data_IF_199805035866
#
_entry.id   IF_199805035866
#
_cell.length_a   1.000
_cell.length_b   1.000
_cell.length_c   1.000
_cell.angle_alpha   90.00
_cell.angle_beta   90.00
_cell.angle_gamma   90.00
#
_symmetry.space_group_name_H-M   'P 1'
#
loop_
_entity.id
_entity.type
_entity.pdbx_description
1 polymer ?
#
# COMPACT_ATOMS: atom_id res chain seq x y z
N UNK A 1 -5.33 -23.39 37.92
CA UNK A 1 -6.86 -24.18 37.73
C UNK A 1 -7.08 -24.64 36.39
N UNK A 2 -7.94 -23.71 35.65
CA UNK A 2 -8.92 -23.61 34.65
C UNK A 2 -7.20 -24.45 33.51
N UNK A 3 -6.26 -23.46 33.42
CA UNK A 3 -5.33 -24.10 32.07
C UNK A 3 -4.82 -25.31 32.54
N UNK A 4 -4.76 -25.99 34.15
CA UNK A 4 -3.93 -26.94 34.12
C UNK A 4 -5.22 -28.24 34.37
N UNK A 5 -6.43 -28.21 34.48
CA UNK A 5 -7.47 -29.05 34.57
C UNK A 5 -7.70 -29.27 32.67
N UNK A 6 -7.67 -28.36 32.12
CA UNK A 6 -7.62 -27.95 30.26
C UNK A 6 -6.67 -29.05 29.67
N UNK A 7 -5.51 -28.94 30.43
CA UNK A 7 -3.73 -29.42 29.94
C UNK A 7 -4.22 -30.58 30.69
N UNK A 8 -4.83 -31.26 31.60
CA UNK A 8 -5.22 -32.61 32.46
C UNK A 8 -6.23 -33.17 31.26
N UNK A 9 -7.44 -32.53 30.87
CA UNK A 9 -8.52 -33.49 29.70
C UNK A 9 -7.64 -33.50 28.44
N UNK A 10 -6.94 -32.53 28.03
CA UNK A 10 -6.39 -32.42 26.73
C UNK A 10 -5.35 -33.91 26.90
N UNK A 11 -4.18 -34.25 27.35
CA UNK A 11 -3.63 -35.30 28.00
C UNK A 11 -4.29 -36.50 28.17
N UNK A 12 -5.45 -36.66 28.67
CA UNK A 12 -6.02 -37.81 29.01
C UNK A 12 -6.87 -38.32 27.52
N UNK A 13 -7.03 -37.30 26.47
CA UNK A 13 -7.39 -37.48 25.04
C UNK A 13 -6.23 -38.08 24.38
N UNK A 14 -5.03 -37.28 24.52
CA UNK A 14 -3.67 -37.13 23.96
C UNK A 14 -3.14 -38.74 23.62
N UNK A 15 -2.89 -39.34 25.31
CA UNK A 15 -2.53 -40.50 25.39
C UNK A 15 -3.24 -41.73 24.65
N UNK A 16 -4.07 -41.77 25.00
CA UNK A 16 -5.01 -43.09 24.09
C UNK A 16 -4.44 -43.27 22.47
N UNK A 17 -4.32 -41.90 21.92
CA UNK A 17 -4.50 -41.72 20.41
C UNK A 17 -2.62 -41.47 20.19
N UNK A 18 -1.75 -42.11 21.14
CA UNK A 18 -0.49 -41.47 20.99
C UNK A 18 -0.01 -40.56 20.55
N UNK A 19 -0.32 -39.20 20.89
CA UNK A 19 0.23 -37.52 20.90
C UNK A 19 0.82 -37.46 21.63
N UNK A 20 1.78 -37.08 21.82
CA UNK A 20 2.76 -36.18 22.84
C UNK A 20 2.80 -35.17 22.63
N UNK A 21 2.67 -33.95 23.88
CA UNK A 21 3.13 -33.10 23.33
C UNK A 21 4.34 -32.46 24.06
N UNK A 22 5.56 -31.98 23.21
CA UNK A 22 6.96 -31.34 23.73
C UNK A 22 6.74 -30.23 24.56
N UNK A 23 7.01 -30.54 26.01
CA UNK A 23 6.55 -29.65 26.67
C UNK A 23 7.98 -28.32 26.62
N UNK A 24 8.81 -28.60 25.85
CA UNK A 24 9.86 -27.16 25.29
C UNK A 24 9.07 -26.46 23.57
N UNK A 25 8.19 -27.10 23.51
CA UNK A 25 7.26 -26.01 22.46
C UNK A 25 6.16 -25.33 23.27
N UNK A 26 5.74 -25.48 24.74
CA UNK A 26 4.87 -25.23 25.25
C UNK A 26 5.36 -23.26 25.69
N UNK A 27 4.36 -22.57 25.24
CA UNK A 27 4.27 -21.24 25.63
C UNK A 27 3.09 -20.18 26.41
N UNK A 28 3.17 -19.47 27.67
CA UNK A 28 2.03 -18.98 27.79
C UNK A 28 2.16 -17.33 27.81
N UNK A 29 0.78 -16.83 27.17
CA UNK A 29 1.11 -15.44 27.16
C UNK A 29 -0.65 -15.30 28.05
N UNK A 30 -0.62 -14.15 28.44
CA UNK A 30 -1.69 -13.73 29.48
C UNK A 30 -2.39 -12.78 29.12
N UNK A 31 -3.42 -12.37 28.34
CA UNK A 31 -4.26 -11.38 27.47
C UNK A 31 -4.45 -10.43 28.89
N UNK A 32 -4.19 -8.82 29.09
CA UNK A 32 -4.79 -7.92 29.96
C UNK A 32 -5.86 -7.52 29.28
N UNK A 33 -6.43 -7.45 30.49
CA UNK A 33 -8.06 -6.67 30.47
C UNK A 33 -7.15 -4.68 29.74
N UNK A 34 -7.54 -3.87 28.50
CA UNK A 34 -6.90 -2.94 28.12
C UNK A 34 -7.02 -1.66 29.47
N UNK A 35 -7.96 -1.75 30.21
CA UNK A 35 -8.19 -0.87 31.19
C UNK A 35 -7.55 -1.45 33.12
N UNK A 36 -6.96 -2.26 33.11
CA UNK A 36 -6.53 -2.79 34.23
C UNK A 36 -5.57 -2.01 34.63
N UNK A 37 -5.22 -1.73 35.43
CA UNK A 37 -3.94 -0.74 36.07
C UNK A 37 -3.24 -2.30 37.16
N UNK A 38 -3.18 -3.25 36.97
CA UNK A 38 -3.16 -4.50 38.15
C UNK A 38 -1.62 -4.39 37.56
N UNK A 39 -0.39 -4.67 38.50
CA UNK A 39 0.47 -5.60 38.12
C UNK A 39 0.80 -6.91 37.11
N UNK A 40 1.27 -7.14 36.11
CA UNK A 40 1.37 -8.24 35.62
C UNK A 40 1.54 -9.85 36.66
N UNK A 41 0.38 -10.35 36.49
CA UNK A 41 0.35 -11.80 37.77
C UNK A 41 1.38 -12.72 37.19
N UNK A 42 2.32 -12.64 37.95
CA UNK A 42 3.68 -13.97 37.02
C UNK A 42 3.29 -15.37 37.00
N UNK A 43 2.46 -16.13 38.17
CA UNK A 43 2.50 -16.99 38.88
C UNK A 43 2.03 -17.71 37.56
N UNK A 44 2.63 -19.07 37.29
CA UNK A 44 2.45 -20.36 36.48
C UNK A 44 1.37 -21.68 36.56
N UNK A 45 0.74 -21.49 35.75
CA UNK A 45 0.01 -22.95 35.79
C UNK A 45 0.93 -23.86 36.40
N UNK A 46 0.72 -24.97 37.06
CA UNK A 46 1.26 -26.04 37.67
C UNK A 46 1.17 -27.50 36.71
N UNK A 47 1.37 -27.14 35.39
CA UNK A 47 1.56 -28.17 34.04
C UNK A 47 3.36 -28.56 33.99
N UNK A 48 3.47 -29.86 34.21
CA UNK A 48 5.12 -30.18 33.61
C UNK A 48 5.40 -29.46 32.46
N UNK A 49 6.82 -28.51 32.91
CA UNK A 49 7.73 -28.07 31.68
C UNK A 49 7.19 -26.48 31.32
N UNK A 50 6.21 -26.34 32.02
CA UNK A 50 6.14 -24.54 32.26
C UNK A 50 7.31 -23.83 33.09
N UNK A 51 8.17 -23.02 32.60
CA UNK A 51 9.20 -22.75 33.73
C UNK A 51 8.80 -20.72 33.34
N UNK A 52 9.66 -20.18 33.91
CA UNK A 52 9.47 -18.58 33.66
C UNK A 52 10.01 -18.30 32.36
N UNK A 53 10.42 -19.14 31.69
CA UNK A 53 11.16 -18.51 30.35
C UNK A 53 9.95 -19.22 29.18
N UNK A 54 9.09 -19.35 29.69
CA UNK A 54 7.32 -19.76 28.65
C UNK A 54 6.84 -19.22 28.99
N UNK A 55 6.33 -18.07 29.96
CA UNK A 55 6.11 -16.89 29.77
C UNK A 55 5.92 -15.76 29.03
N UNK A 56 5.34 -15.84 27.91
CA UNK A 56 6.07 -14.61 26.77
C UNK A 56 4.65 -13.45 26.86
N UNK A 57 5.13 -12.26 26.16
CA UNK A 57 4.29 -10.96 25.89
C UNK A 57 4.32 -11.44 24.86
N UNK A 58 4.64 -11.97 23.83
CA UNK A 58 4.33 -11.85 22.40
C UNK A 58 4.56 -13.27 22.19
N UNK A 59 3.48 -14.02 20.87
CA UNK A 59 3.82 -15.07 20.47
C UNK A 59 3.26 -15.01 18.84
N UNK A 60 4.16 -15.77 18.33
CA UNK A 60 3.61 -16.14 16.87
C UNK A 60 2.61 -17.40 17.02
N UNK A 61 1.36 -17.07 16.14
CA UNK A 61 0.02 -17.48 16.18
C UNK A 61 -0.21 -17.32 14.72
N UNK A 62 0.16 -18.23 13.95
CA UNK A 62 0.21 -18.66 12.59
C UNK A 62 0.73 -17.47 11.74
N UNK A 63 1.60 -17.82 12.23
CA UNK A 63 2.81 -16.37 10.90
C UNK A 63 1.97 -15.04 11.55
N UNK A 64 0.59 -14.65 12.65
CA UNK A 64 1.07 -13.21 12.93
C UNK A 64 1.75 -13.04 14.33
N UNK A 65 2.48 -12.21 14.74
CA UNK A 65 2.64 -11.90 16.08
C UNK A 65 1.67 -11.24 16.59
N UNK A 66 1.47 -12.26 17.86
CA UNK A 66 0.22 -11.45 18.84
C UNK A 66 0.97 -11.32 20.37
N UNK A 67 0.83 -9.76 20.82
CA UNK A 67 1.55 -9.25 21.92
C UNK A 67 0.36 -9.22 22.80
N UNK A 68 0.36 -9.74 23.93
CA UNK A 68 -0.36 -9.39 24.95
C UNK A 68 -1.63 -8.56 25.57
N UNK A 69 -1.47 -7.28 24.74
CA UNK A 69 -1.98 -6.32 25.26
C UNK A 69 -2.67 -5.87 23.55
N UNK A 70 -2.58 -6.34 22.54
CA UNK A 70 -3.12 -7.05 21.09
C UNK A 70 -2.53 -5.42 20.80
N UNK A 71 -1.89 -4.85 20.61
CA UNK A 71 -1.26 -3.61 20.48
C UNK A 71 -0.54 -3.70 19.12
N UNK A 72 -0.12 -4.47 18.66
CA UNK A 72 0.55 -4.83 17.39
C UNK A 72 1.91 -4.43 16.82
N UNK A 73 2.83 -3.92 18.04
CA UNK A 73 4.09 -3.54 17.82
C UNK A 73 4.96 -4.25 17.17
N UNK A 74 5.01 -5.47 17.91
CA UNK A 74 6.02 -6.43 16.80
C UNK A 74 5.69 -6.76 16.01
N UNK A 75 4.15 -6.95 15.69
CA UNK A 75 3.79 -7.77 14.39
C UNK A 75 4.64 -6.94 13.39
N UNK A 76 3.71 -5.10 13.11
CA UNK A 76 4.56 -4.29 11.86
C UNK A 76 5.58 -4.31 11.78
N UNK A 77 6.60 -4.57 13.23
CA UNK A 77 8.52 -4.37 13.07
C UNK A 77 8.89 -5.52 12.30
N UNK A 78 7.87 -6.91 12.38
CA UNK A 78 8.07 -7.85 11.55
C UNK A 78 7.96 -7.96 10.28
N UNK A 79 6.46 -7.23 10.00
CA UNK A 79 6.43 -7.05 8.80
C UNK A 79 7.59 -5.91 7.85
N UNK A 80 8.06 -4.98 8.55
CA UNK A 80 8.41 -3.78 7.93
C UNK A 80 10.07 -4.50 7.62
N UNK A 81 10.68 -5.92 8.37
CA UNK A 81 11.65 -6.70 8.50
C UNK A 81 11.90 -7.37 6.94
N UNK A 82 10.45 -8.32 7.21
CA UNK A 82 10.22 -8.79 5.76
C UNK A 82 10.09 -8.30 4.51
N UNK A 83 9.58 -7.11 4.58
CA UNK A 83 9.24 -6.06 3.50
C UNK A 83 10.60 -5.54 2.80
N UNK A 84 11.32 -5.26 3.85
CA UNK A 84 12.63 -4.58 3.79
C UNK A 84 13.61 -5.75 3.06
N UNK A 85 13.15 -6.36 3.39
CA UNK A 85 14.31 -8.01 2.90
C UNK A 85 13.81 -8.40 1.53
N UNK A 86 12.55 -8.33 1.42
CA UNK A 86 12.01 -8.35 -0.05
C UNK A 86 12.36 -7.23 -1.09
N UNK A 87 12.51 -6.41 -0.81
CA UNK A 87 13.02 -4.69 -1.17
C UNK A 87 14.55 -5.04 -1.94
N UNK A 88 15.15 -5.40 -0.91
CA UNK A 88 16.62 -5.50 -0.97
C UNK A 88 17.08 -6.60 -2.40
N UNK A 89 16.28 -7.66 -2.54
CA UNK A 89 16.10 -8.69 -3.54
C UNK A 89 15.94 -7.77 -4.90
N UNK A 90 14.46 -7.11 -5.24
CA UNK A 90 14.09 -6.18 -6.05
C UNK A 90 15.08 -4.99 -6.64
N UNK A 91 16.00 -4.75 -5.30
CA UNK A 91 16.86 -3.32 -5.76
C UNK A 91 17.93 -3.60 -6.37
N UNK A 92 18.48 -5.37 -6.55
CA UNK A 92 19.50 -6.21 -7.41
C UNK A 92 18.98 -6.10 -8.57
N UNK A 93 17.80 -6.59 -9.09
CA UNK A 93 17.47 -6.55 -10.40
C UNK A 93 16.78 -5.11 -10.87
N UNK A 94 16.59 -4.37 -10.03
CA UNK A 94 16.27 -2.57 -11.22
C UNK A 94 16.73 -1.27 -9.92
N UNK A 95 17.27 -0.81 -10.73
CA UNK A 95 17.80 0.38 -10.32
C UNK A 95 16.63 1.80 -10.69
N UNK A 96 16.83 2.79 -10.40
CA UNK A 96 15.99 3.99 -10.88
C UNK A 96 16.17 4.16 -12.50
N UNK A 97 17.22 4.00 -13.02
CA UNK A 97 17.12 3.92 -14.38
C UNK A 97 17.59 2.73 -15.32
N UNK A 98 17.80 1.45 -14.80
CA UNK A 98 18.27 0.29 -15.55
C UNK A 98 17.39 -0.82 -14.83
N UNK A 99 17.67 -1.95 -15.95
CA UNK A 99 16.75 -3.29 -15.43
C UNK A 99 15.44 -2.95 -15.80
N UNK A 100 14.19 -3.83 -14.79
CA UNK A 100 13.00 -3.83 -15.20
C UNK A 100 12.30 -2.73 -14.98
N UNK A 101 10.93 -2.52 -16.50
CA UNK A 101 10.33 -0.92 -16.39
C UNK A 101 9.79 -1.14 -15.27
N UNK A 102 8.73 0.13 -15.24
CA UNK A 102 7.91 0.75 -14.12
C UNK A 102 7.10 0.09 -13.64
N UNK A 103 6.02 -1.00 -14.64
CA UNK A 103 4.94 -2.09 -14.95
C UNK A 103 5.09 -3.40 -14.13
N UNK A 104 6.70 -3.89 -14.79
CA UNK A 104 7.15 -5.05 -14.02
C UNK A 104 7.39 -4.96 -12.73
N UNK A 105 8.32 -3.92 -12.29
CA UNK A 105 8.63 -3.43 -10.62
C UNK A 105 7.24 -3.14 -9.92
N UNK A 106 6.45 -2.71 -10.52
CA UNK A 106 4.65 -2.61 -9.89
C UNK A 106 4.01 -3.93 -9.65
N UNK A 107 4.10 -4.46 -10.72
CA UNK A 107 3.53 -6.45 -10.16
C UNK A 107 4.50 -6.91 -9.45
N UNK A 108 5.48 -6.91 -9.56
CA UNK A 108 6.34 -7.19 -8.64
C UNK A 108 6.03 -7.02 -7.58
N UNK A 109 6.28 -5.18 -6.92
CA UNK A 109 5.39 -5.42 -5.56
C UNK A 109 4.23 -5.64 -5.26
N UNK A 110 3.56 -5.70 -5.83
CA UNK A 110 1.79 -5.94 -5.71
C UNK A 110 1.53 -7.62 -5.87
N UNK A 111 2.39 -8.14 -5.91
CA UNK A 111 2.83 -9.92 -5.96
C UNK A 111 3.56 -10.36 -5.19
N UNK A 112 4.88 -9.48 -4.78
CA UNK A 112 5.46 -10.31 -3.59
C UNK A 112 6.01 -9.35 -2.43
N UNK A 113 5.57 -8.46 -2.65
CA UNK A 113 5.68 -7.25 -1.40
C UNK A 113 4.11 -7.06 -0.15
N UNK A 114 3.47 -6.59 -1.30
CA UNK A 114 1.99 -6.32 -0.86
C UNK A 114 1.23 -7.72 0.09
N UNK A 115 1.39 -8.61 -0.29
CA UNK A 115 0.95 -9.93 -0.01
C UNK A 115 2.08 -10.03 1.61
N UNK A 116 3.39 -9.75 1.62
CA UNK A 116 3.42 -9.65 3.26
C UNK A 116 3.14 -8.86 4.28
N UNK A 117 2.38 -7.98 3.42
CA UNK A 117 1.94 -6.74 4.44
C UNK A 117 0.37 -7.06 4.71
N UNK A 118 -0.47 -7.31 3.49
CA UNK A 118 -1.78 -8.06 4.22
C UNK A 118 -2.21 -9.32 4.90
N UNK A 119 -1.54 -10.32 4.78
CA UNK A 119 -1.30 -11.49 5.70
C UNK A 119 -1.83 -11.12 6.76
N UNK A 120 -3.27 -11.87 7.28
CA UNK A 120 -4.02 -11.92 7.93
C UNK A 120 -4.83 -10.56 8.49
N UNK A 121 -4.67 -9.45 7.87
CA UNK A 121 -4.79 -8.79 8.10
C UNK A 121 -6.58 -8.29 9.47
N UNK A 122 -7.38 -9.72 8.63
CA UNK A 122 -8.67 -9.54 8.84
C UNK A 122 -8.41 -9.93 10.90
N UNK A 123 -7.26 -9.94 11.12
CA UNK A 123 -7.05 -10.85 12.42
C UNK A 123 -6.70 -9.05 13.15
N UNK A 124 -5.38 -8.35 12.65
CA UNK A 124 -4.95 -7.64 13.33
C UNK A 124 -5.02 -6.08 12.95
N UNK A 125 -5.79 -5.97 11.64
CA UNK A 125 -6.09 -4.68 11.40
C UNK A 125 -7.03 -4.46 11.34
N UNK A 126 -7.28 -3.25 12.62
CA UNK A 126 -8.83 -2.63 13.02
C UNK A 126 -8.53 -1.10 12.89
N UNK A 127 -9.48 -0.76 12.06
CA UNK A 127 -9.84 0.56 11.54
C UNK A 127 -11.18 0.76 11.55
N UNK A 128 -11.23 2.25 11.47
CA UNK A 128 -12.40 2.81 11.03
C UNK A 128 -12.92 3.82 12.02
N UNK A 129 -14.21 4.88 11.58
CA UNK A 129 -14.52 5.99 12.67
C UNK A 129 -15.22 5.45 13.84
N UNK A 130 -14.91 5.85 15.17
CA UNK A 130 -15.80 5.32 16.16
C UNK A 130 -15.53 4.22 16.41
N UNK A 131 -14.48 3.50 15.64
CA UNK A 131 -13.89 2.13 16.46
C UNK A 131 -13.41 2.80 17.48
N UNK A 132 -13.43 2.12 18.91
CA UNK A 132 -12.59 1.77 20.06
C UNK A 132 -11.20 1.07 19.31
N UNK A 133 -9.83 0.98 20.18
CA UNK A 133 -8.89 0.00 20.55
C UNK A 133 -8.43 -0.46 19.02
N UNK A 134 -8.90 0.84 18.16
CA UNK A 134 -8.30 0.57 16.72
C UNK A 134 -6.37 0.72 16.42
N UNK A 135 -5.87 -0.22 15.64
CA UNK A 135 -4.62 0.19 15.11
C UNK A 135 -4.01 1.34 15.49
N UNK A 136 -2.90 1.57 16.53
CA UNK A 136 -2.46 3.03 16.93
C UNK A 136 -2.07 4.05 15.69
N UNK A 137 -1.87 4.88 15.62
CA UNK A 137 -2.01 6.53 14.32
C UNK A 137 -0.05 6.50 14.13
N UNK A 138 0.44 5.56 15.02
CA UNK A 138 2.16 5.90 14.88
C UNK A 138 2.18 4.78 14.28
N UNK A 139 1.04 3.33 14.28
CA UNK A 139 1.79 1.50 13.94
C UNK A 139 1.19 1.99 12.03
N UNK A 140 0.03 3.00 11.75
CA UNK A 140 -0.62 3.08 11.06
C UNK A 140 0.46 3.86 10.16
N UNK A 141 0.84 5.05 10.54
CA UNK A 141 1.75 5.79 10.10
C UNK A 141 3.65 4.99 9.29
N UNK A 142 3.95 4.25 10.41
CA UNK A 142 4.82 3.03 10.23
C UNK A 142 4.79 2.74 9.14
N UNK A 143 3.37 1.90 8.59
CA UNK A 143 3.17 0.90 7.15
C UNK A 143 3.25 1.96 5.87
N UNK A 144 2.44 3.14 6.67
CA UNK A 144 2.45 3.88 5.33
C UNK A 144 3.89 4.35 4.51
N UNK A 145 4.70 4.72 5.47
CA UNK A 145 6.26 5.36 5.50
C UNK A 145 7.20 3.99 4.56
N UNK A 146 6.46 2.61 5.47
CA UNK A 146 7.31 1.58 4.28
C UNK A 146 7.17 1.42 2.87
N UNK A 147 5.35 1.62 2.73
CA UNK A 147 5.06 1.94 1.44
C UNK A 147 5.47 2.98 0.69
N UNK A 148 5.54 3.83 1.56
CA UNK A 148 6.10 4.68 0.40
C UNK A 148 7.84 4.90 0.02
N UNK A 149 8.50 4.10 0.83
CA UNK A 149 9.74 3.47 0.90
C UNK A 149 9.88 2.78 -0.75
N UNK A 150 8.82 1.96 -0.34
CA UNK A 150 8.63 0.51 -1.51
C UNK A 150 8.34 0.94 -3.05
N UNK A 151 7.29 2.44 -2.77
CA UNK A 151 6.96 2.99 -4.10
C UNK A 151 7.72 3.71 -4.78
N UNK A 152 9.12 4.61 -4.20
CA UNK A 152 9.74 4.96 -4.49
C UNK A 152 10.99 4.70 -5.28
N UNK A 153 11.24 3.37 -4.61
CA UNK A 153 12.43 2.51 -5.14
C UNK A 153 11.73 1.87 -6.61
N UNK A 154 10.56 1.21 -6.24
CA UNK A 154 10.38 0.67 -7.33
C UNK A 154 9.77 1.89 -8.85
N UNK A 155 9.64 2.77 -8.45
CA UNK A 155 9.37 3.83 -9.61
C UNK A 155 10.69 4.77 -9.92
N UNK A 156 11.64 4.76 -9.02
CA UNK A 156 12.76 5.53 -9.96
C UNK A 156 12.22 7.15 -9.44
N UNK A 157 11.23 7.35 -8.21
CA UNK A 157 11.12 9.04 -8.43
C UNK A 157 11.93 9.38 -6.98
N UNK A 158 11.86 10.69 -7.03
CA UNK A 158 12.98 11.09 -5.83
C UNK A 158 12.64 11.14 -4.31
N UNK A 159 13.45 10.73 -3.34
CA UNK A 159 12.86 10.69 -1.83
C UNK A 159 11.94 11.81 -1.76
N UNK A 160 12.03 12.71 -2.18
CA UNK A 160 11.33 14.33 -1.75
C UNK A 160 9.95 14.14 -2.14
N UNK A 161 9.65 13.25 -3.49
CA UNK A 161 8.51 13.21 -3.91
C UNK A 161 7.09 12.93 -2.81
N UNK A 162 6.12 13.36 -3.27
CA UNK A 162 4.89 13.43 -2.26
C UNK A 162 4.39 12.01 -2.60
N UNK A 163 3.90 11.39 -0.95
CA UNK A 163 2.65 10.06 -1.24
C UNK A 163 1.98 9.80 -1.98
N UNK A 164 1.15 10.95 -1.71
CA UNK A 164 -0.19 10.52 -2.95
C UNK A 164 0.17 10.94 -4.29
N UNK A 165 0.83 11.38 -4.62
CA UNK A 165 1.37 11.61 -5.98
C UNK A 165 2.32 10.57 -6.21
N UNK A 166 2.87 9.97 -5.81
CA UNK A 166 3.60 8.17 -6.56
C UNK A 166 2.53 7.65 -6.59
N UNK A 167 1.40 7.48 -5.43
CA UNK A 167 0.27 6.59 -5.21
C UNK A 167 -1.23 6.44 -6.68
N UNK A 168 -0.58 8.18 -6.98
CA UNK A 168 -1.73 8.41 -7.92
C UNK A 168 -1.09 7.93 -9.25
N UNK A 169 0.35 8.17 -9.52
CA UNK A 169 0.96 7.84 -10.56
C UNK A 169 1.12 6.56 -10.86
N UNK A 170 1.28 5.51 -9.40
CA UNK A 170 1.50 4.43 -9.82
C UNK A 170 0.40 3.47 -9.63
N UNK A 171 -1.09 4.37 -9.76
CA UNK A 171 -2.14 4.05 -9.22
C UNK A 171 -1.89 2.82 -8.23
N UNK A 172 -1.42 2.92 -6.88
CA UNK A 172 -1.32 2.09 -5.78
C UNK A 172 -2.54 2.80 -4.48
N UNK A 173 -3.22 2.18 -4.16
CA UNK A 173 -4.49 2.51 -3.15
C UNK A 173 -3.00 2.84 -1.77
N UNK A 174 -3.43 3.64 -0.87
CA UNK A 174 -3.03 3.63 0.33
C UNK A 174 -2.77 2.00 1.55
N UNK A 175 -2.35 2.16 2.26
CA UNK A 175 -1.83 0.79 2.75
C UNK A 175 -3.10 0.49 3.67
N UNK A 176 -3.57 1.58 4.20
CA UNK A 176 -4.72 1.97 5.24
C UNK A 176 -5.81 1.31 4.34
N UNK A 177 -6.59 1.93 3.04
CA UNK A 177 -7.40 1.80 2.24
C UNK A 177 -7.20 0.36 2.22
N UNK A 178 -5.97 0.23 1.65
CA UNK A 178 -6.29 -1.45 1.04
C UNK A 178 -5.87 -2.95 1.62
N UNK A 179 -6.06 -2.35 3.01
CA UNK A 179 -5.61 -3.71 4.38
C UNK A 179 -7.28 -3.45 5.18
N UNK A 180 -7.85 -1.92 4.61
CA UNK A 180 -9.29 -2.01 5.62
C UNK A 180 -10.29 -2.43 4.17
N UNK A 181 -10.07 -2.66 2.52
CA UNK A 181 -10.50 -3.53 1.76
C UNK A 181 -10.67 -4.66 1.95
N UNK A 182 -8.83 -5.15 2.02
CA UNK A 182 -8.53 -6.89 1.72
C UNK A 182 -9.65 -7.66 3.31
N UNK A 183 -9.31 -6.60 4.60
CA UNK A 183 -10.06 -6.99 5.79
C UNK A 183 -11.56 -6.73 5.61
N UNK A 184 -12.44 -6.65 5.28
CA UNK A 184 -13.28 -5.89 4.91
C UNK A 184 -14.26 -7.02 3.83
N UNK A 185 -13.57 -7.43 2.91
CA UNK A 185 -13.92 -8.07 2.11
C UNK A 185 -13.37 -9.61 2.42
N UNK A 186 -13.21 -9.57 3.27
CA UNK A 186 -12.34 -11.36 4.16
C UNK A 186 -13.62 -11.08 5.02
N UNK A 187 -13.99 -10.19 5.91
CA UNK A 187 -15.43 -10.65 6.85
C UNK A 187 -16.58 -11.14 5.89
N UNK A 188 -16.66 -9.91 5.04
CA UNK A 188 -18.37 -10.28 4.24
C UNK A 188 -17.91 -11.93 3.95
N UNK A 189 -17.06 -12.10 3.24
CA UNK A 189 -16.61 -13.60 2.77
C UNK A 189 -17.26 -14.93 3.58
N UNK A 190 -16.78 -14.55 5.10
CA UNK A 190 -17.34 -15.57 5.78
C UNK A 190 -18.19 -15.40 6.71
N UNK A 191 -19.29 -14.62 6.55
CA UNK A 191 -20.15 -14.51 7.25
C UNK A 191 -20.98 -15.57 7.47
N UNK A 192 -21.62 -16.52 6.58
CA UNK A 192 -22.34 -17.96 6.11
C UNK A 192 -21.43 -18.86 6.45
N UNK A 193 -20.45 -18.70 7.12
CA UNK A 193 -19.22 -19.99 8.07
C UNK A 193 -19.55 -20.42 9.21
N UNK A 194 -19.67 -21.36 9.36
CA UNK A 194 -20.19 -22.63 10.69
C UNK A 194 -19.25 -21.47 11.80
N UNK A 195 -17.74 -21.09 11.34
CA UNK A 195 -16.29 -20.63 12.31
C UNK A 195 -17.07 -19.05 12.63
N UNK A 196 -17.69 -18.47 11.61
CA UNK A 196 -18.35 -17.00 11.58
C UNK A 196 -19.35 -17.05 12.96
N UNK A 197 -19.77 -17.59 12.53
CA UNK A 197 -21.43 -17.99 13.18
C UNK A 197 -21.18 -18.23 14.89
N UNK A 198 -19.85 -19.25 15.13
CA UNK A 198 -19.99 -19.55 16.65
C UNK A 198 -19.17 -18.71 17.18
N UNK A 199 -18.20 -17.77 16.23
CA UNK A 199 -17.51 -16.26 16.81
C UNK A 199 -18.77 -15.71 17.21
N UNK A 200 -19.40 -15.09 16.32
CA UNK A 200 -20.78 -14.34 16.94
C UNK A 200 -21.54 -14.49 17.91
N UNK A 201 -21.91 -16.33 18.18
CA UNK A 201 -22.52 -16.47 19.42
C UNK A 201 -21.80 -15.74 20.36
N UNK A 202 -20.46 -16.53 20.17
CA UNK A 202 -19.16 -16.04 21.39
C UNK A 202 -19.57 -14.68 21.88
N UNK A 203 -19.30 -14.29 20.80
CA UNK A 203 -19.14 -12.75 21.07
C UNK A 203 -20.69 -11.45 21.18
N UNK A 204 -21.66 -12.63 21.46
CA UNK A 204 -22.54 -11.97 22.22
C UNK A 204 -23.17 -12.99 22.98
N UNK A 205 -22.50 -13.66 24.18
CA UNK A 205 -23.04 -14.12 25.02
C UNK A 205 -22.37 -12.57 25.94
N UNK A 206 -23.73 -12.46 27.08
CA UNK A 206 -23.11 -11.38 28.25
C UNK A 206 -22.17 -11.60 28.97
N UNK A 207 -21.32 -10.45 28.97
CA UNK A 207 -20.14 -10.42 30.28
C UNK A 207 -20.70 -9.40 31.22
N UNK A 208 -20.28 -10.28 32.20
CA UNK A 208 -20.96 -9.58 33.23
C UNK A 208 -20.10 -8.31 33.79
N UNK A 209 -20.97 -6.96 34.19
CA UNK A 209 -20.40 -6.10 34.59
C UNK A 209 -19.65 -5.21 33.29
N UNK A 210 -20.39 -5.31 31.55
CA UNK A 210 -19.99 -4.29 30.24
C UNK A 210 -21.31 -4.22 30.03
N UNK A 211 -21.77 -3.00 30.09
CA UNK A 211 -23.17 -2.36 29.32
C UNK A 211 -23.22 -3.13 27.57
N UNK A 212 -24.15 -2.84 26.99
CA UNK A 212 -24.88 -3.53 25.76
C UNK A 212 -23.88 -2.14 24.66
N UNK A 213 -23.74 -0.57 25.43
CA UNK A 213 -23.66 0.27 24.76
C UNK A 213 -22.19 0.21 24.53
N UNK A 214 -21.52 -0.38 25.20
CA UNK A 214 -20.28 -0.53 25.58
C UNK A 214 -19.56 -2.05 24.25
N UNK A 215 -20.25 -2.92 24.50
CA UNK A 215 -20.69 -3.53 22.95
C UNK A 215 -20.57 -3.24 21.72
N UNK A 216 -21.90 -2.42 21.43
CA UNK A 216 -21.70 -1.92 20.71
C UNK A 216 -20.72 -1.09 19.68
N UNK A 217 -19.89 -0.51 20.71
CA UNK A 217 -18.50 0.11 20.39
C UNK A 217 -17.42 -0.68 20.15
N UNK A 218 -17.73 -2.20 20.46
CA UNK A 218 -16.69 -3.03 20.42
C UNK A 218 -16.06 -3.25 18.69
N UNK A 219 -14.83 -2.96 18.51
CA UNK A 219 -14.22 -3.02 17.20
C UNK A 219 -14.93 -3.74 15.89
N UNK A 220 -15.03 -5.44 16.56
CA UNK A 220 -15.20 -6.18 15.79
C UNK A 220 -16.67 -6.56 15.37
N UNK A 221 -17.40 -5.86 16.29
CA UNK A 221 -19.26 -5.86 16.30
C UNK A 221 -19.43 -4.93 14.91
N UNK A 222 -18.60 -3.09 15.10
CA UNK A 222 -18.74 -2.38 14.09
C UNK A 222 -18.37 -2.81 12.83
N UNK A 223 -17.14 -3.48 12.63
CA UNK A 223 -16.24 -3.68 11.25
C UNK A 223 -17.22 -5.53 11.15
N UNK A 224 -18.19 -5.92 11.93
CA UNK A 224 -19.17 -6.76 11.41
C UNK A 224 -19.94 -6.24 10.64
N UNK A 225 -20.70 -5.60 11.39
CA UNK A 225 -21.60 -4.38 10.47
C UNK A 225 -21.59 -4.36 9.28
N UNK A 226 -20.41 -3.64 9.17
CA UNK A 226 -19.70 -2.99 7.78
C UNK A 226 -19.44 -4.59 6.73
N UNK A 227 -19.65 -5.56 7.14
CA UNK A 227 -19.34 -6.69 6.25
C UNK A 227 -20.77 -6.95 5.80
N UNK A 228 -21.75 -7.31 6.61
CA UNK A 228 -23.35 -7.26 6.69
C UNK A 228 -23.95 -6.16 5.33
N UNK A 229 -23.41 -5.19 5.83
CA UNK A 229 -23.86 -4.28 4.67
C UNK A 229 -23.12 -4.37 3.46
N UNK A 230 -22.22 -4.52 3.62
CA UNK A 230 -21.45 -4.84 1.72
C UNK A 230 -21.92 -6.19 1.38
N UNK A 231 -22.03 -7.29 2.10
CA UNK A 231 -22.88 -8.58 1.77
C UNK A 231 -24.16 -8.16 1.37
N UNK A 232 -25.39 -7.51 1.83
CA UNK A 232 -26.30 -7.04 1.68
C UNK A 232 -26.45 -6.51 0.61
N UNK A 233 -25.72 -5.03 -0.01
CA UNK A 233 -25.20 -4.33 -0.86
C UNK A 233 -24.88 -5.54 -2.61
N UNK A 234 -23.71 -6.01 -2.32
CA UNK A 234 -23.28 -7.50 -3.40
C UNK A 234 -24.64 -7.75 -4.28
N UNK A 235 -25.52 -8.44 -3.93
CA UNK A 235 -26.31 -8.80 -4.65
C UNK A 235 -27.17 -7.92 -5.82
N UNK A 236 -27.05 -6.48 -5.76
CA UNK A 236 -28.00 -5.43 -6.35
C UNK A 236 -26.80 -5.11 -7.66
N UNK A 237 -25.32 -5.60 -7.75
CA UNK A 237 -24.68 -5.23 -8.60
C UNK A 237 -24.89 -6.71 -9.49
N UNK A 238 -26.08 -7.34 -9.16
CA UNK A 238 -26.19 -8.91 -10.40
C UNK A 238 -27.53 -8.61 -10.79
N UNK A 239 -27.59 -8.65 -12.24
CA UNK A 239 -29.21 -8.39 -12.72
C UNK A 239 -29.94 -9.71 -12.47
N UNK A 240 -31.06 -9.45 -12.65
CA UNK A 240 -32.33 -10.39 -11.86
C UNK A 240 -32.19 -11.80 -12.58
N UNK A 241 -31.56 -12.47 -11.60
CA UNK A 241 -31.79 -13.99 -11.59
C UNK A 241 -31.88 -14.60 -10.37
N UNK A 242 -33.28 -14.84 -10.47
CA UNK A 242 -33.99 -15.81 -9.18
C UNK A 242 -32.96 -16.60 -8.51
N UNK A 243 -32.42 -17.55 -9.72
CA UNK A 243 -31.49 -18.55 -9.15
C UNK A 243 -30.36 -18.17 -8.49
N UNK A 244 -29.97 -17.39 -8.61
CA UNK A 244 -28.50 -16.48 -8.50
C UNK A 244 -28.73 -16.12 -7.41
N UNK A 245 -30.07 -15.60 -6.92
CA UNK A 245 -30.27 -15.04 -5.23
C UNK A 245 -30.30 -16.32 -4.24
N UNK A 246 -30.61 -17.46 -4.79
CA UNK A 246 -30.96 -18.48 -3.85
C UNK A 246 -29.99 -19.21 -3.79
N UNK A 247 -28.63 -18.67 -4.50
CA UNK A 247 -27.17 -19.91 -4.24
C UNK A 247 -26.29 -19.10 -3.75
N UNK A 248 -26.79 -17.45 -3.47
CA UNK A 248 -25.67 -16.92 -2.88
C UNK A 248 -24.82 -17.00 -1.90
N UNK A 249 -25.28 -17.22 -1.01
CA UNK A 249 -24.36 -18.05 0.55
C UNK A 249 -23.41 -18.71 0.22
N UNK A 250 -22.62 -19.24 -0.83
CA UNK A 250 -21.84 -20.29 -1.22
C UNK A 250 -21.12 -20.16 -2.60
N UNK A 251 -21.63 -19.20 -2.86
CA UNK A 251 -21.03 -18.96 -4.72
C UNK A 251 -20.06 -18.28 -4.70
N UNK A 252 -19.45 -18.74 -5.92
CA UNK A 252 -17.90 -18.10 -6.56
C UNK A 252 -18.30 -16.76 -6.95
N UNK A 253 -19.84 -16.73 -7.34
CA UNK A 253 -19.97 -15.66 -7.48
C UNK A 253 -20.22 -14.66 -6.40
N UNK A 254 -20.69 -14.47 -5.74
CA UNK A 254 -20.65 -13.50 -4.39
C UNK A 254 -19.44 -13.26 -3.90
N UNK A 255 -18.41 -14.07 -3.81
CA UNK A 255 -17.22 -13.61 -3.65
C UNK A 255 -16.86 -12.84 -4.59
N UNK A 256 -16.80 -12.58 -5.90
CA UNK A 256 -16.83 -11.80 -7.23
C UNK A 256 -17.16 -10.46 -6.88
N UNK A 257 -18.48 -10.24 -6.87
CA UNK A 257 -19.22 -9.27 -5.87
C UNK A 257 -18.75 -8.94 -4.58
N UNK A 258 -18.68 -9.18 -3.95
CA UNK A 258 -18.21 -8.53 -2.75
C UNK A 258 -16.61 -7.99 -3.13
N UNK A 259 -16.05 -8.37 -3.58
CA UNK A 259 -14.59 -8.10 -3.79
C UNK A 259 -14.83 -6.94 -5.12
N UNK A 260 -15.68 -7.01 -6.05
CA UNK A 260 -16.24 -5.78 -6.79
C UNK A 260 -16.51 -4.09 -5.92
N UNK A 261 -17.31 -4.76 -5.11
CA UNK A 261 -17.85 -3.29 -4.35
C UNK A 261 -16.78 -2.90 -3.11
N UNK A 262 -16.07 -3.64 -2.68
CA UNK A 262 -14.98 -3.04 -1.85
C UNK A 262 -14.26 -2.99 -2.80
N UNK A 263 -13.85 -2.83 -3.43
CA UNK A 263 -12.77 -2.30 -4.62
C UNK A 263 -13.59 -0.73 -5.20
N UNK A 264 -15.03 -0.55 -5.32
CA UNK A 264 -15.39 0.47 -5.59
C UNK A 264 -15.23 1.17 -3.97
N UNK A 265 -15.67 0.68 -3.31
CA UNK A 265 -15.60 1.57 -1.60
C UNK A 265 -14.14 1.81 -1.70
N UNK A 266 -13.09 1.50 -1.98
CA UNK A 266 -11.68 1.87 -2.35
C UNK A 266 -11.38 3.01 -2.88
N UNK A 267 -11.92 2.53 -4.12
CA UNK A 267 -11.20 3.86 -5.08
C UNK A 267 -12.14 5.33 -5.09
N UNK A 268 -13.45 4.84 -3.96
CA UNK A 268 -14.06 6.03 -3.89
C UNK A 268 -13.20 6.85 -2.98
N UNK A 269 -12.80 6.42 -1.53
CA UNK A 269 -11.90 6.35 -0.11
C UNK A 269 -10.66 7.82 -1.45
N UNK A 270 -9.71 6.99 -2.26
CA UNK A 270 -8.76 7.35 -2.74
C UNK A 270 -8.94 8.57 -3.48
N UNK A 271 -10.65 8.63 -4.11
CA UNK A 271 -10.59 9.25 -4.71
C UNK A 271 -10.57 11.22 -3.90
N UNK A 272 -11.61 10.43 -2.84
CA UNK A 272 -11.02 11.60 -1.51
C UNK A 272 -9.93 12.16 -1.23
N UNK A 273 -9.21 11.21 -0.74
CA UNK A 273 -7.84 11.10 -0.09
C UNK A 273 -6.71 12.61 -1.47
N UNK A 274 -6.74 12.23 -2.84
CA UNK A 274 -6.71 12.92 -3.25
C UNK A 274 -7.31 13.86 -4.11
N UNK A 275 -8.41 14.25 -4.11
CA UNK A 275 -8.97 15.75 -3.91
C UNK A 275 -8.33 16.43 -2.59
N UNK A 276 -8.52 16.41 -1.95
CA UNK A 276 -7.87 16.26 -0.41
C UNK A 276 -6.96 16.92 -0.84
N UNK A 277 -5.73 16.74 -1.36
CA UNK A 277 -4.37 16.43 -1.01
C UNK A 277 -4.11 17.52 -2.33
N UNK A 278 -5.19 17.73 -3.51
CA UNK A 278 -4.75 19.14 -4.55
C UNK A 278 -5.42 19.70 -3.53
N UNK A 279 -6.50 20.02 -2.69
CA UNK A 279 -6.91 20.97 -2.51
C UNK A 279 -6.13 21.72 -1.08
N UNK A 280 -5.27 20.90 -0.28
CA UNK A 280 -4.52 21.37 0.19
C UNK A 280 -2.84 21.97 0.01
N UNK A 281 -2.90 21.57 -1.84
CA UNK A 281 -1.80 21.94 -2.13
C UNK A 281 -2.08 23.02 -2.92
N UNK A 282 -3.35 23.34 -3.72
CA UNK A 282 -3.85 24.59 -3.59
C UNK A 282 -3.49 25.46 -3.25
N UNK A 283 -3.90 25.46 -1.66
CA UNK A 283 -4.30 26.72 -0.49
C UNK A 283 -2.98 26.73 0.02
N UNK A 284 -1.72 26.06 -0.25
CA UNK A 284 -0.63 26.51 0.36
C UNK A 284 -0.36 27.66 0.41
N UNK A 285 0.21 28.77 1.78
CA UNK A 285 0.85 30.00 1.42
C UNK A 285 1.89 30.03 1.41
N UNK A 286 2.99 29.11 1.84
CA UNK A 286 4.06 29.18 2.08
C UNK A 286 5.05 29.21 0.69
N UNK A 287 4.80 28.50 -0.18
CA UNK A 287 5.40 28.60 -1.70
C UNK A 287 4.18 28.17 -2.76
N UNK A 288 3.87 28.94 -3.45
CA UNK A 288 3.18 28.60 -4.92
C UNK A 288 4.33 27.40 -5.76
N UNK A 289 4.23 26.22 -5.39
CA UNK A 289 4.63 25.45 -6.21
C UNK A 289 4.25 25.45 -7.83
N UNK A 290 4.85 25.38 -8.77
CA UNK A 290 3.86 25.27 -10.18
C UNK A 290 3.06 24.01 -10.06
N UNK A 291 1.26 24.38 -10.85
CA UNK A 291 0.64 23.01 -10.67
C UNK A 291 1.25 22.09 -11.76
N UNK A 292 1.34 20.82 -11.85
CA UNK A 292 2.67 20.14 -12.11
C UNK A 292 1.43 19.21 -12.87
N UNK A 293 1.82 18.21 -14.16
CA UNK A 293 0.85 17.49 -14.96
C UNK A 293 0.06 16.60 -14.11
N UNK A 294 0.89 16.10 -12.77
CA UNK A 294 0.36 14.85 -11.99
C UNK A 294 -0.84 15.65 -11.06
N UNK A 295 -0.97 17.18 -10.78
CA UNK A 295 -2.13 17.81 -10.29
C UNK A 295 -3.21 17.77 -11.13
N UNK A 296 -3.30 17.68 -12.16
CA UNK A 296 -4.39 17.91 -13.34
C UNK A 296 -5.29 16.86 -13.06
N UNK A 297 -5.03 15.89 -13.54
CA UNK A 297 -5.73 14.51 -13.38
C UNK A 297 -6.34 14.46 -12.11
N UNK A 298 -7.29 13.74 -12.18
CA UNK A 298 -8.10 12.92 -11.00
C UNK A 298 -7.16 11.75 -10.49
N UNK A 299 -8.13 11.09 -9.69
CA UNK A 299 -7.42 9.33 -9.22
C UNK A 299 -8.41 8.33 -10.15
N UNK A 300 -7.32 7.73 -10.82
CA UNK A 300 -7.82 6.60 -11.79
C UNK A 300 -6.33 5.72 -12.30
N UNK A 301 -6.62 5.07 -13.33
CA UNK A 301 -5.76 3.78 -14.33
C UNK A 301 -5.15 4.97 -15.05
N UNK A 302 -5.26 6.03 -15.66
CA UNK A 302 -4.58 6.59 -16.56
C UNK A 302 -3.15 7.07 -16.51
N UNK A 303 -3.20 7.97 -15.29
CA UNK A 303 -1.76 8.36 -15.27
C UNK A 303 -0.84 6.88 -15.26
N UNK A 304 -1.01 5.64 -15.01
CA UNK A 304 -0.35 4.36 -14.65
C UNK A 304 0.50 4.58 -16.01
N UNK A 305 -1.37 4.61 -16.98
CA UNK A 305 -1.21 3.66 -18.61
C UNK A 305 0.13 4.88 -19.22
N UNK A 306 0.33 6.02 -18.66
CA UNK A 306 0.72 6.50 -19.37
C UNK A 306 2.75 6.00 -19.63
N UNK A 307 3.45 5.34 -18.56
CA UNK A 307 4.22 4.44 -18.76
C UNK A 307 3.70 2.91 -19.73
N UNK A 308 3.25 2.42 -20.20
CA UNK A 308 2.95 2.06 -21.18
C UNK A 308 4.40 2.10 -22.44
N UNK A 309 5.07 0.65 -22.20
CA UNK A 309 5.95 0.63 -23.57
C UNK A 309 7.54 1.20 -23.20
N UNK A 310 7.33 2.06 -21.89
CA UNK A 310 8.04 3.05 -22.13
C UNK A 310 9.34 1.95 -20.89
N UNK A 311 10.70 2.41 -21.41
CA UNK A 311 12.38 1.78 -20.95
C UNK A 311 11.80 2.24 -19.39
N UNK A 312 13.04 1.82 -18.52
CA UNK A 312 13.23 1.86 -17.06
C UNK A 312 13.79 3.53 -17.05
N UNK A 313 14.66 4.08 -17.62
CA UNK A 313 14.99 5.72 -17.74
C UNK A 313 13.96 6.15 -18.11
N UNK A 314 13.43 5.78 -19.21
CA UNK A 314 11.94 7.03 -19.28
C UNK A 314 10.85 7.15 -18.80
N UNK A 315 10.81 5.87 -17.97
CA UNK A 315 9.52 5.69 -16.79
C UNK A 315 10.27 6.97 -15.97
N UNK A 316 11.24 6.51 -15.53
CA UNK A 316 12.02 7.48 -14.16
C UNK A 316 11.93 8.98 -14.57
N UNK A 317 12.01 9.45 -15.88
CA UNK A 317 12.27 10.48 -16.46
C UNK A 317 10.76 11.23 -16.63
N UNK A 318 9.79 10.50 -17.04
CA UNK A 318 8.45 10.63 -16.98
C UNK A 318 7.66 10.58 -15.63
N UNK A 319 7.96 10.43 -14.78
CA UNK A 319 7.52 10.85 -12.92
C UNK A 319 7.99 11.79 -12.64
N UNK A 320 9.70 12.19 -13.10
CA UNK A 320 10.04 13.57 -12.98
C UNK A 320 9.48 14.50 -13.52
N UNK A 321 8.99 14.41 -14.58
CA UNK A 321 8.63 15.53 -15.22
C UNK A 321 7.20 15.88 -14.72
N UNK A 322 6.15 14.82 -14.73
CA UNK A 322 5.47 14.84 -14.76
C UNK A 322 4.70 15.01 -13.38
N UNK A 323 6.05 14.74 -12.01
CA UNK A 323 5.54 15.18 -10.56
C UNK A 323 6.44 16.75 -10.43
N UNK A 324 6.77 17.21 -11.44
CA UNK A 324 7.60 18.04 -10.94
C UNK A 324 9.49 17.95 -9.72
N UNK A 325 9.59 16.80 -9.15
CA UNK A 325 10.13 16.56 -8.07
C UNK A 325 10.94 15.97 -9.25
N UNK A 326 12.16 16.25 -9.53
CA UNK A 326 13.46 16.52 -10.84
C UNK A 326 14.69 17.20 -10.25
N UNK A 327 15.68 16.48 -10.88
CA UNK A 327 16.66 17.16 -10.64
C UNK A 327 17.20 17.96 -11.33
N UNK A 328 16.23 19.03 -11.37
CA UNK A 328 16.67 20.37 -12.31
C UNK A 328 16.64 21.24 -11.08
N UNK A 329 17.56 22.60 -11.02
CA UNK A 329 17.43 23.11 -10.28
C UNK A 329 16.44 24.19 -9.34
N UNK A 330 15.48 24.01 -10.47
CA UNK A 330 14.30 25.07 -9.81
C UNK A 330 13.90 24.24 -8.61
N UNK A 331 13.60 22.74 -8.85
CA UNK A 331 13.53 21.62 -7.42
C UNK A 331 14.03 21.68 -6.76
N UNK A 332 15.90 21.27 -6.64
CA UNK A 332 16.53 20.95 -6.09
C UNK A 332 16.60 22.18 -4.89
N UNK A 333 16.69 23.83 -5.65
CA UNK A 333 16.46 25.27 -4.67
C UNK A 333 15.59 25.51 -3.78
N UNK A 334 14.34 24.69 -4.23
CA UNK A 334 12.85 24.86 -3.60
C UNK A 334 13.32 23.84 -2.10
N UNK A 335 13.64 22.80 -2.49
CA UNK A 335 14.30 21.55 -1.70
C UNK A 335 15.12 22.47 -0.67
N UNK A 336 16.17 23.73 -0.69
CA UNK A 336 17.53 24.03 0.12
C UNK A 336 18.39 22.87 -0.23
N UNK A 337 18.57 22.30 -1.59
CA UNK A 337 19.75 21.50 -1.61
C UNK A 337 21.26 22.68 -1.38
N UNK A 338 22.38 22.60 -0.25
CA UNK A 338 23.17 23.36 -0.28
C UNK A 338 23.86 23.93 -1.51
N UNK A 339 24.27 23.01 -2.11
CA UNK A 339 25.25 23.19 -3.56
C UNK A 339 24.41 23.98 -4.83
N UNK A 340 23.44 24.28 -4.28
CA UNK A 340 22.15 24.73 -5.36
C UNK A 340 22.11 26.12 -4.90
N UNK A 341 22.31 27.17 -5.19
CA UNK A 341 22.29 28.89 -4.94
C UNK A 341 21.54 29.53 -5.26
N UNK A 342 20.42 29.06 -6.56
CA UNK A 342 19.74 29.37 -7.57
C UNK A 342 19.25 28.62 -8.07
N UNK A 343 17.55 28.85 -8.47
CA UNK A 343 16.26 28.25 -9.19
C UNK A 343 16.37 28.37 -10.56
N UNK A 344 17.45 29.90 -11.04
CA UNK A 344 17.40 30.12 -12.34
C UNK A 344 18.02 29.09 -13.49
N UNK A 345 17.82 28.82 -14.21
CA UNK A 345 18.59 28.57 -15.78
C UNK A 345 19.80 29.16 -15.90
N UNK A 346 21.04 27.88 -16.55
CA UNK A 346 21.38 28.92 -17.12
C UNK A 346 22.10 29.86 -18.40
N UNK A 347 20.83 29.15 -19.41
CA UNK A 347 20.66 30.46 -20.02
C UNK A 347 19.93 31.79 -19.61
N UNK A 348 19.72 31.82 -18.21
CA UNK A 348 19.16 33.59 -18.23
C UNK A 348 17.94 33.65 -17.93
N UNK A 349 17.27 33.18 -19.02
CA UNK A 349 15.73 33.44 -19.28
C UNK A 349 14.89 32.88 -18.63
N UNK A 350 15.12 32.18 -17.61
CA UNK A 350 13.91 31.92 -16.75
C UNK A 350 14.30 30.44 -15.56
N UNK A 351 13.48 30.36 -14.85
CA UNK A 351 13.35 29.06 -13.91
C UNK A 351 14.01 28.06 -14.51
N UNK A 352 15.07 26.99 -14.31
CA UNK A 352 15.54 25.66 -14.41
C UNK A 352 14.22 24.57 -14.35
N UNK A 353 13.01 24.93 -14.89
CA UNK A 353 11.97 24.05 -15.10
C UNK A 353 11.33 22.83 -16.09
N UNK A 354 11.17 21.93 -16.08
CA UNK A 354 10.53 20.69 -17.02
C UNK A 354 9.65 21.88 -18.56
N UNK A 355 8.98 22.56 -17.77
CA UNK A 355 8.33 23.61 -19.03
C UNK A 355 9.77 24.34 -19.88
N UNK A 356 10.23 25.05 -18.98
CA UNK A 356 11.22 25.58 -19.54
C UNK A 356 12.00 25.17 -20.32
N UNK A 357 12.45 24.08 -20.26
CA UNK A 357 13.91 23.47 -20.96
C UNK A 357 12.95 23.10 -22.47
N UNK A 358 11.53 22.07 -21.97
CA UNK A 358 10.97 21.92 -23.44
C UNK A 358 10.33 23.67 -24.07
N UNK A 359 10.32 24.32 -23.67
CA UNK A 359 9.49 25.51 -25.09
C UNK A 359 10.20 26.87 -24.81
N UNK A 360 11.17 26.98 -23.74
CA UNK A 360 11.48 28.43 -23.38
C UNK A 360 12.90 28.35 -23.56
N UNK A 361 13.74 28.02 -23.10
CA UNK A 361 14.81 27.56 -22.88
C UNK A 361 15.59 27.94 -24.58
N UNK A 362 16.37 29.30 -24.53
CA UNK A 362 17.03 29.72 -26.01
C UNK A 362 18.02 28.64 -26.34
N UNK A 363 19.19 28.26 -25.28
CA UNK A 363 20.40 27.41 -25.24
C UNK A 363 19.83 25.92 -26.24
N UNK A 364 18.44 25.67 -26.04
CA UNK A 364 18.33 24.23 -26.39
C UNK A 364 17.05 24.51 -27.57
N UNK A 365 17.36 25.85 -28.68
CA UNK A 365 15.93 26.53 -29.63
C UNK A 365 15.82 25.37 -30.39
N UNK A 366 17.39 25.25 -31.16
CA UNK A 366 18.00 24.39 -32.57
C UNK A 366 17.01 22.98 -32.08
N UNK A 367 17.36 22.06 -31.15
CA UNK A 367 17.09 20.68 -30.58
C UNK A 367 15.45 21.05 -30.29
N UNK A 368 14.43 21.81 -29.58
CA UNK A 368 13.49 21.90 -29.60
C UNK A 368 12.50 22.30 -31.14
N UNK A 369 13.22 23.18 -32.08
CA UNK A 369 12.83 23.33 -33.21
C UNK A 369 12.63 21.45 -34.10
N UNK A 370 13.72 20.98 -34.16
CA UNK A 370 13.77 19.41 -34.37
C UNK A 370 12.41 18.55 -33.59
N UNK A 371 12.88 18.64 -32.21
CA UNK A 371 11.40 18.13 -31.24
C UNK A 371 10.32 18.11 -31.67
N UNK A 372 9.75 19.68 -31.87
CA UNK A 372 8.55 20.33 -32.23
C UNK A 372 7.85 19.83 -33.80
N UNK A 373 9.26 18.98 -34.35
CA UNK A 373 8.35 18.75 -35.62
C UNK A 373 7.90 17.58 -35.17
N UNK A 374 8.41 16.38 -34.39
CA UNK A 374 8.11 15.09 -34.24
C UNK A 374 6.72 15.38 -33.01
N UNK A 375 6.56 16.21 -32.77
CA UNK A 375 4.82 16.36 -31.75
C UNK A 375 4.34 17.23 -32.09
N UNK A 376 3.31 17.66 -32.56
CA UNK A 376 2.20 18.61 -32.79
C UNK A 376 1.50 19.34 -31.74
N UNK A 377 1.67 19.26 -29.99
CA UNK A 377 2.01 19.88 -29.42
C UNK A 377 2.60 20.87 -28.68
N UNK A 378 1.90 21.63 -28.16
CA UNK A 378 2.32 23.09 -27.41
C UNK A 378 2.44 23.64 -25.75
N UNK A 379 1.70 22.17 -25.03
CA UNK A 379 1.06 21.79 -23.80
C UNK A 379 2.06 20.75 -23.30
N UNK A 380 2.53 21.17 -21.92
CA UNK A 380 3.37 20.32 -21.05
C UNK A 380 2.39 19.18 -20.73
N UNK A 381 1.06 19.28 -20.66
CA UNK A 381 -0.08 17.91 -20.28
C UNK A 381 0.14 17.15 -21.40
N UNK A 382 -0.55 17.45 -22.56
CA UNK A 382 -0.49 16.83 -24.22
C UNK A 382 0.73 16.19 -23.91
N UNK A 383 1.99 16.59 -24.01
CA UNK A 383 3.20 16.22 -24.35
C UNK A 383 3.89 14.76 -23.43
N UNK A 384 3.54 15.05 -21.87
CA UNK A 384 3.81 13.99 -21.19
C UNK A 384 2.72 12.95 -20.70
N UNK A 385 1.87 12.96 -21.84
CA UNK A 385 0.98 11.80 -21.83
C UNK A 385 0.51 11.31 -22.63
N UNK A 386 0.06 12.05 -23.78
CA UNK A 386 0.73 11.03 -25.79
C UNK A 386 1.64 11.03 -25.95
N UNK A 387 2.54 11.23 -25.73
CA UNK A 387 4.00 11.92 -26.54
C UNK A 387 5.49 11.82 -25.70
N UNK A 388 4.94 10.44 -24.58
CA UNK A 388 5.78 10.37 -23.49
C UNK A 388 7.14 9.32 -23.51
N UNK A 389 7.04 8.64 -24.53
CA UNK A 389 8.29 8.11 -25.07
C UNK A 389 9.13 9.00 -25.81
N UNK A 390 8.76 9.98 -26.51
CA UNK A 390 9.02 10.97 -27.34
C UNK A 390 9.59 12.28 -26.27
N UNK A 391 8.86 12.48 -25.42
CA UNK A 391 9.11 13.53 -24.94
C UNK A 391 10.23 13.37 -23.56
N UNK A 392 10.30 11.84 -23.29
CA UNK A 392 11.62 11.52 -22.18
C UNK A 392 12.66 11.25 -22.79
N UNK A 393 12.76 10.56 -24.04
CA UNK A 393 14.04 10.53 -24.49
C UNK A 393 14.39 11.72 -24.74
N UNK A 394 14.01 12.55 -25.62
CA UNK A 394 14.71 14.08 -25.35
C UNK A 394 14.95 14.80 -24.07
N UNK A 395 14.11 14.77 -23.14
CA UNK A 395 14.81 14.79 -21.97
C UNK A 395 15.14 14.36 -21.45
N UNK A 396 16.13 13.17 -21.44
CA UNK A 396 16.59 12.17 -21.12
C UNK A 396 18.64 12.83 -22.08
N UNK A 397 18.25 12.86 -23.21
CA UNK A 397 19.32 13.66 -23.93
C UNK A 397 19.69 15.39 -23.37
N UNK A 398 18.99 15.73 -23.18
CA UNK A 398 19.11 17.42 -23.18
C UNK A 398 19.05 18.29 -21.91
N UNK A 399 18.20 17.16 -20.81
CA UNK A 399 18.16 17.93 -19.37
C UNK A 399 19.19 18.20 -18.11
N UNK A 400 20.12 17.59 -19.25
CA UNK A 400 21.58 17.55 -18.06
C UNK A 400 21.79 16.72 -16.87
N UNK A 401 20.79 16.07 -16.18
CA UNK A 401 20.26 15.15 -15.27
C UNK A 401 21.36 14.19 -15.20
N UNK A 402 22.43 14.36 -13.51
CA UNK A 402 23.61 13.44 -14.00
C UNK A 402 23.18 12.43 -13.97
N UNK A 403 21.57 11.57 -13.04
CA UNK A 403 21.25 10.40 -12.86
C UNK A 403 21.14 9.51 -14.06
N UNK A 404 20.49 10.46 -15.15
CA UNK A 404 20.36 9.90 -16.56
C UNK A 404 21.78 9.98 -17.37
N UNK A 405 22.98 10.37 -17.40
CA UNK A 405 23.91 10.06 -17.87
C UNK A 405 24.46 9.08 -18.57
N UNK A 406 23.98 7.85 -17.68
CA UNK A 406 24.52 6.57 -18.90
C UNK A 406 23.37 6.11 -19.98
N UNK A 407 21.82 6.61 -19.43
CA UNK A 407 21.23 6.13 -20.57
C UNK A 407 21.28 7.35 -21.92
N UNK A 408 21.89 8.19 -21.77
CA UNK A 408 21.86 9.69 -22.73
C UNK A 408 22.84 8.89 -23.22
N UNK A 409 24.03 8.51 -23.07
CA UNK A 409 25.36 7.89 -24.05
C UNK A 409 25.15 6.43 -24.28
N UNK A 410 24.32 5.71 -24.46
CA UNK A 410 23.81 4.21 -24.73
C UNK A 410 22.31 4.44 -24.65
N UNK A 411 21.43 5.15 -25.70
CA UNK A 411 20.15 5.29 -25.66
C UNK A 411 19.77 4.31 -27.01
N UNK A 412 20.41 3.51 -27.73
CA UNK A 412 19.99 2.28 -28.34
C UNK A 412 20.08 0.94 -27.15
N UNK A 413 20.67 0.82 -26.24
CA UNK A 413 20.83 0.19 -25.20
C UNK A 413 19.38 -0.41 -24.78
N UNK A 414 18.15 0.77 -24.42
CA UNK A 414 16.81 0.42 -23.85
C UNK A 414 16.04 0.55 -24.19
N UNK A 415 15.88 0.23 -25.74
CA UNK A 415 14.38 0.11 -26.46
C UNK A 415 13.91 -1.27 -26.08
N UNK A 416 12.71 -1.02 -25.58
CA UNK A 416 12.22 -2.27 -25.56
C UNK A 416 11.74 -3.60 -26.50
N UNK A 417 12.76 -4.47 -26.40
CA UNK A 417 12.35 -5.82 -27.41
C UNK A 417 11.19 -6.30 -27.15
N UNK A 418 10.60 -6.04 -28.07
CA UNK A 418 9.23 -6.25 -28.38
C UNK A 418 9.32 -8.08 -27.50
N UNK A 419 8.89 -8.51 -26.27
CA UNK A 419 8.74 -9.82 -25.79
C UNK A 419 7.16 -9.52 -26.09
N UNK A 420 6.95 -10.13 -26.58
CA UNK A 420 5.42 -10.78 -27.67
C UNK A 420 4.65 -11.64 -26.44
N UNK A 421 5.04 -11.74 -25.41
CA UNK A 421 5.00 -12.93 -24.62
C UNK A 421 4.18 -12.57 -22.63
N UNK A 422 3.40 -11.37 -22.59
CA UNK A 422 2.50 -11.62 -21.40
C UNK A 422 1.48 -11.04 -21.88
N UNK A 423 0.77 -11.00 -22.71
CA UNK A 423 -0.74 -10.45 -22.68
C UNK A 423 -1.67 -11.22 -21.27
N UNK A 424 -1.69 -10.79 -20.55
CA UNK A 424 -2.62 -11.36 -19.39
C UNK A 424 -3.62 -10.05 -19.27
N UNK A 425 -4.37 -9.28 -20.55
CA UNK A 425 -5.51 -9.77 -20.05
C UNK A 425 -6.08 -10.75 -19.82
N UNK A 426 -7.29 -10.39 -18.82
CA UNK A 426 -8.34 -11.66 -18.42
C UNK A 426 -7.87 -12.16 -17.12
N UNK A 427 -8.31 -11.79 -15.89
CA UNK A 427 -9.09 -11.93 -15.20
C UNK A 427 -9.64 -10.71 -13.96
#
# INVERSE_FOLDING_TARGET
MALETLHETLMGWAEPHGIVFAPTKYAVMRFRAPWSKIPQFKGLPKIRGLTEDTLKTELRILGVEVDHQLKWGPHIEKIQLKVRNQMKCLRRISGSIWGADLRNMRQLYLTKVRPIITYACGAWFISGDGVQWRLAKNLVTKLESLQQECLLQISGAMKGTPRDVVRKELHIESLEVHLQRVALAHRARTIYTPECQELERIRNRPLVGVSDSSLERHPFRKLHADAIHLDQEAPRTIRDDKEAIRAWQTSKRRNKAINKIALHYAANSMSGLWNDYRRHYANRPDKPRPRTAALEEGWGPQSYLYYNGLSRAQSTMLLHCRTGCIGLRADLHSIKVDSIDSDKCLCGTGRHTVEHLFFHCPDLAAFQSEYSHKVNHSDLGTLLTKDASIATEWAIRHFGIDQFRWPRENLDYEKPKHHSHFSLEET
#
